data_IF_208790731756
#
_entry.id   IF_208790731756
#
_cell.length_a   1.000
_cell.length_b   1.000
_cell.length_c   1.000
_cell.angle_alpha   90.00
_cell.angle_beta   90.00
_cell.angle_gamma   90.00
#
_symmetry.space_group_name_H-M   'P 1'
#
loop_
_entity.id
_entity.type
_entity.pdbx_description
1 polymer ?
#
# COMPACT_ATOMS: atom_id res chain seq x y z
N UNK A 1 2.49 17.34 -31.51
CA UNK A 1 2.06 17.32 -30.36
C UNK A 1 2.21 16.09 -29.55
N UNK A 2 2.24 14.80 -30.19
CA UNK A 2 2.06 13.44 -29.49
C UNK A 2 3.32 13.58 -29.06
N UNK A 3 4.54 13.62 -29.66
CA UNK A 3 6.33 13.60 -29.73
C UNK A 3 6.29 14.28 -28.32
N UNK A 4 6.18 14.89 -28.24
CA UNK A 4 6.43 16.26 -27.05
C UNK A 4 5.81 15.87 -25.72
N UNK A 5 4.43 14.85 -25.85
CA UNK A 5 3.79 14.75 -24.52
C UNK A 5 4.52 13.71 -24.11
N UNK A 6 5.22 12.82 -25.36
CA UNK A 6 5.95 11.90 -24.71
C UNK A 6 7.15 11.77 -24.37
N UNK A 7 8.16 12.39 -24.66
CA UNK A 7 9.28 13.35 -24.30
C UNK A 7 9.13 13.94 -22.88
N UNK A 8 8.11 14.59 -22.57
CA UNK A 8 7.87 15.19 -21.12
C UNK A 8 7.27 14.09 -20.61
N UNK A 9 6.64 13.27 -20.60
CA UNK A 9 6.13 12.02 -19.82
C UNK A 9 7.30 10.82 -19.29
N UNK A 10 8.16 10.74 -20.29
CA UNK A 10 9.42 9.99 -20.09
C UNK A 10 10.55 10.83 -18.83
N UNK A 11 10.55 12.15 -19.14
CA UNK A 11 11.42 12.85 -18.29
C UNK A 11 10.55 12.68 -16.83
N UNK A 12 9.21 12.99 -17.46
CA UNK A 12 8.26 13.37 -16.02
C UNK A 12 8.07 12.08 -15.28
N UNK A 13 8.35 11.11 -16.24
CA UNK A 13 8.60 9.41 -14.91
C UNK A 13 9.89 9.61 -13.99
N UNK A 14 10.83 9.54 -14.82
CA UNK A 14 11.92 9.95 -14.04
C UNK A 14 12.27 10.50 -13.43
N UNK A 15 11.78 11.99 -13.25
CA UNK A 15 11.21 13.32 -12.12
C UNK A 15 10.33 13.18 -11.33
N UNK A 16 9.40 12.18 -11.29
CA UNK A 16 8.50 11.95 -11.00
C UNK A 16 8.84 10.79 -9.07
N UNK A 17 9.59 10.21 -9.78
CA UNK A 17 10.42 9.09 -8.78
C UNK A 17 11.24 9.86 -7.64
N UNK A 18 12.03 11.13 -8.29
CA UNK A 18 12.47 11.89 -7.71
C UNK A 18 12.05 12.11 -5.81
N UNK A 19 11.02 12.75 -5.84
CA UNK A 19 10.42 12.86 -4.47
C UNK A 19 9.95 11.37 -3.87
N UNK A 20 9.53 10.47 -4.70
CA UNK A 20 9.44 8.94 -4.05
C UNK A 20 10.85 8.50 -3.22
N UNK A 21 11.59 8.74 -4.43
CA UNK A 21 12.80 7.80 -3.38
C UNK A 21 13.35 9.03 -2.99
N UNK A 22 13.36 10.05 -2.81
CA UNK A 22 13.54 10.97 -1.66
C UNK A 22 12.77 10.48 -0.40
N UNK A 23 11.56 10.56 -0.73
CA UNK A 23 10.78 10.16 0.76
C UNK A 23 11.08 9.05 0.93
N UNK A 24 11.55 7.57 0.24
CA UNK A 24 11.89 6.64 0.60
C UNK A 24 13.31 6.51 1.27
N UNK A 25 14.25 7.31 0.50
CA UNK A 25 15.49 7.63 1.46
C UNK A 25 15.22 8.83 3.05
N UNK A 26 14.85 9.81 2.74
CA UNK A 26 14.04 10.38 4.24
C UNK A 26 13.59 9.27 5.21
N UNK A 27 12.80 8.10 4.78
CA UNK A 27 12.46 7.07 5.62
C UNK A 27 13.30 6.27 5.75
N UNK A 28 14.36 5.60 4.30
CA UNK A 28 15.47 4.62 5.66
C UNK A 28 16.44 5.38 6.49
N UNK A 29 16.94 6.45 5.95
CA UNK A 29 17.20 7.44 7.08
C UNK A 29 16.54 7.58 8.24
N UNK A 30 15.73 7.92 8.36
CA UNK A 30 14.93 7.98 9.66
C UNK A 30 14.46 6.33 10.38
N UNK A 31 14.40 5.63 9.58
CA UNK A 31 14.72 4.07 10.35
C UNK A 31 15.47 4.06 10.91
N UNK A 32 16.75 3.87 9.86
CA UNK A 32 18.23 3.83 11.13
C UNK A 32 18.76 4.56 12.24
N UNK A 33 17.87 5.68 12.54
CA UNK A 33 18.29 6.27 13.34
C UNK A 33 17.23 6.13 14.42
N UNK A 34 16.63 5.12 14.45
CA UNK A 34 16.46 4.54 15.98
C UNK A 34 17.50 3.94 16.25
N UNK A 35 17.94 4.06 17.63
CA UNK A 35 18.92 3.46 18.00
C UNK A 35 18.30 2.21 17.92
N UNK A 36 19.10 0.85 17.89
CA UNK A 36 18.38 -0.48 18.07
C UNK A 36 19.12 -0.06 19.68
N UNK A 37 18.40 -0.20 20.54
CA UNK A 37 18.86 0.15 22.07
C UNK A 37 19.00 -1.56 22.13
N UNK A 38 20.70 -2.01 22.19
CA UNK A 38 21.36 -3.15 22.53
C UNK A 38 20.47 -2.68 24.09
N UNK A 39 19.51 -3.34 24.42
CA UNK A 39 19.30 -2.83 25.93
C UNK A 39 20.43 -3.90 26.34
N UNK A 40 21.06 -3.88 27.09
CA UNK A 40 22.16 -5.23 27.59
C UNK A 40 20.56 -4.80 29.05
N UNK A 41 20.08 -6.25 28.87
CA UNK A 41 19.10 -7.31 29.27
C UNK A 41 19.18 -6.41 31.25
N UNK A 42 17.74 -5.43 31.20
CA UNK A 42 18.04 -4.76 32.70
C UNK A 42 17.66 -6.18 33.41
N UNK A 43 18.79 -6.37 34.42
CA UNK A 43 18.13 -7.10 35.90
C UNK A 43 16.46 -6.98 35.74
N UNK A 44 16.03 -8.36 36.26
CA UNK A 44 14.62 -8.50 36.75
C UNK A 44 14.64 -7.34 37.67
N UNK A 45 14.16 -6.15 37.35
CA UNK A 45 13.24 -4.77 38.12
C UNK A 45 11.71 -5.82 38.09
N UNK A 46 11.71 -6.13 39.54
CA UNK A 46 10.02 -6.54 39.71
C UNK A 46 9.04 -5.60 39.86
N UNK A 47 8.65 -5.64 38.39
CA UNK A 47 7.43 -5.14 37.68
C UNK A 47 6.36 -5.60 38.21
N UNK A 48 5.40 -4.28 38.92
CA UNK A 48 3.81 -4.89 39.70
C UNK A 48 3.53 -5.81 38.24
N UNK A 49 2.51 -6.98 38.91
CA UNK A 49 2.30 -7.97 37.67
C UNK A 49 1.24 -7.22 36.77
N UNK A 50 1.72 -6.85 35.40
CA UNK A 50 1.21 -6.72 33.87
C UNK A 50 0.80 -8.07 34.21
N UNK A 51 -0.97 -7.67 33.70
CA UNK A 51 -1.71 -9.09 33.42
C UNK A 51 -0.79 -9.60 31.97
N UNK A 52 -0.11 -10.94 31.80
CA UNK A 52 0.89 -11.54 30.94
C UNK A 52 -0.13 -12.05 29.93
N UNK A 53 -1.24 -11.69 29.63
CA UNK A 53 -2.18 -12.18 29.25
C UNK A 53 -2.41 -11.41 27.62
N UNK A 54 -2.07 -10.03 27.76
CA UNK A 54 -2.72 -9.11 26.32
C UNK A 54 -1.61 -9.42 25.00
N UNK A 55 -0.29 -9.49 25.39
CA UNK A 55 0.89 -9.18 24.35
C UNK A 55 0.96 -10.36 23.74
N UNK A 56 0.84 -11.38 23.94
CA UNK A 56 0.49 -12.89 24.24
C UNK A 56 -0.49 -13.42 22.81
N UNK A 57 -1.53 -12.45 23.03
CA UNK A 57 -2.72 -12.50 22.58
C UNK A 57 -2.96 -12.06 21.31
N UNK A 58 -2.10 -10.80 20.87
CA UNK A 58 -1.76 -10.44 19.48
C UNK A 58 -1.28 -10.91 18.48
N UNK A 59 0.02 -11.62 19.25
CA UNK A 59 1.33 -12.43 18.67
C UNK A 59 0.31 -13.69 17.85
N UNK A 60 -0.85 -14.17 18.78
CA UNK A 60 -0.98 -14.92 18.34
C UNK A 60 -2.15 -15.05 17.67
N UNK A 61 -2.72 -14.46 17.36
CA UNK A 61 -3.66 -13.88 15.83
C UNK A 61 -2.73 -14.00 14.52
N UNK A 62 -1.49 -13.05 14.63
CA UNK A 62 -0.81 -12.51 13.78
C UNK A 62 -0.09 -13.58 13.27
N UNK A 63 -0.10 -15.22 14.16
CA UNK A 63 0.41 -16.24 13.93
C UNK A 63 -0.89 -16.85 12.76
N UNK A 64 -1.72 -16.20 12.71
CA UNK A 64 -3.35 -16.80 11.32
C UNK A 64 -3.04 -15.91 10.59
N UNK A 65 -2.56 -14.49 10.42
CA UNK A 65 -2.66 -13.69 9.55
C UNK A 65 -1.22 -13.79 8.49
N UNK A 66 -2.47 -14.03 7.34
CA UNK A 66 -1.00 -15.27 5.89
C UNK A 66 -0.65 -14.02 4.72
N UNK A 67 -1.09 -12.58 4.83
CA UNK A 67 -0.91 -11.24 4.30
C UNK A 67 0.07 -10.00 4.57
N UNK A 68 0.88 -9.34 3.53
CA UNK A 68 2.20 -9.01 3.85
C UNK A 68 1.71 -7.62 5.24
N UNK A 69 2.56 -7.29 5.63
CA UNK A 69 2.33 -6.07 6.29
C UNK A 69 4.34 -5.73 6.87
N UNK A 70 4.20 -4.55 7.59
CA UNK A 70 5.55 -4.40 7.67
C UNK A 70 6.20 -3.73 6.70
N UNK A 71 7.49 -4.11 6.74
CA UNK A 71 8.15 -3.55 5.81
C UNK A 71 7.76 -4.43 4.37
N UNK A 72 7.66 -5.36 4.79
CA UNK A 72 6.95 -6.13 3.38
C UNK A 72 5.83 -5.92 2.81
N UNK A 73 4.63 -5.66 3.74
CA UNK A 73 3.33 -5.37 3.27
C UNK A 73 3.76 -3.51 2.61
N UNK A 74 4.48 -2.79 3.27
CA UNK A 74 4.85 -1.43 2.45
C UNK A 74 5.39 -1.64 1.12
N UNK A 75 6.28 -2.50 0.65
CA UNK A 75 6.87 -3.06 -0.59
C UNK A 75 5.56 -3.60 -1.50
N UNK A 76 4.94 -4.44 -0.79
CA UNK A 76 3.98 -4.70 -1.71
C UNK A 76 2.46 -3.32 -2.64
N UNK A 77 2.49 -2.93 -1.37
CA UNK A 77 1.85 -1.43 -1.94
C UNK A 77 2.32 -0.81 -2.88
N UNK A 78 3.71 -0.25 -2.54
CA UNK A 78 4.39 0.71 -3.72
C UNK A 78 4.32 0.10 -4.87
N UNK A 79 4.80 -1.34 -5.42
CA UNK A 79 4.98 -1.99 -6.24
C UNK A 79 3.60 -2.02 -6.60
N UNK A 80 2.12 -2.23 -6.22
CA UNK A 80 0.80 -2.04 -6.68
C UNK A 80 0.62 -1.04 -6.85
N UNK A 81 0.65 0.18 -6.56
CA UNK A 81 0.29 1.46 -6.88
C UNK A 81 1.37 1.87 -8.05
N UNK A 82 2.81 1.49 -8.28
CA UNK A 82 3.66 1.28 -9.19
C UNK A 82 2.77 1.53 -10.73
N UNK A 83 2.44 -0.40 -10.44
CA UNK A 83 2.30 -1.01 -11.56
C UNK A 83 0.61 -0.24 -11.74
N UNK A 84 0.13 -0.56 -11.00
CA UNK A 84 -1.34 0.86 -11.86
C UNK A 84 -1.33 1.94 -12.29
N UNK A 85 -0.50 2.86 -12.11
CA UNK A 85 0.46 3.92 -12.41
C UNK A 85 0.69 3.88 -14.24
N UNK A 86 1.78 3.16 -13.81
CA UNK A 86 2.31 2.42 -15.15
C UNK A 86 1.26 1.64 -16.21
N UNK A 87 0.29 1.16 -15.86
CA UNK A 87 -0.73 0.59 -16.57
C UNK A 87 -1.79 1.91 -16.57
N UNK A 88 -1.96 2.64 -15.95
CA UNK A 88 -2.57 3.96 -16.64
C UNK A 88 -2.31 4.33 -17.73
N UNK A 89 -0.83 4.67 -17.64
CA UNK A 89 -0.10 5.37 -18.86
C UNK A 89 0.43 4.31 -19.74
N UNK A 90 -0.13 2.95 -20.41
CA UNK A 90 0.32 1.49 -21.08
C UNK A 90 2.28 1.42 -21.11
N UNK A 91 2.03 1.71 -20.05
CA UNK A 91 3.86 1.18 -20.02
C UNK A 91 3.94 0.21 -19.57
N UNK A 92 4.80 -0.81 -19.57
CA UNK A 92 5.40 -1.61 -18.79
C UNK A 92 6.01 -1.05 -17.40
N UNK A 93 5.62 -1.97 -16.24
CA UNK A 93 6.09 -1.05 -14.61
C UNK A 93 8.03 -2.01 -14.42
N UNK A 94 8.00 -2.27 -15.60
CA UNK A 94 9.74 -3.00 -15.20
C UNK A 94 10.29 -2.42 -16.29
N UNK A 95 11.28 -1.99 -16.15
CA UNK A 95 12.46 -1.07 -17.05
C UNK A 95 13.42 -1.89 -18.06
N UNK A 96 13.44 -1.60 -19.31
CA UNK A 96 12.97 -0.25 -19.44
C UNK A 96 11.16 -0.05 -20.27
N UNK A 97 10.87 1.20 -19.43
CA UNK A 97 9.57 1.50 -19.86
C UNK A 97 8.79 1.69 -21.34
N UNK A 98 8.58 0.88 -22.00
CA UNK A 98 8.31 0.53 -22.96
C UNK A 98 6.53 0.70 -23.20
N UNK A 99 5.90 0.55 -24.40
CA UNK A 99 4.55 0.57 -24.29
C UNK A 99 4.25 -1.32 -24.85
N UNK A 100 3.58 -1.42 -23.85
CA UNK A 100 2.40 -2.77 -23.55
C UNK A 100 2.10 -2.94 -24.70
N UNK A 101 2.76 -4.26 -25.09
CA UNK A 101 2.25 -5.31 -26.56
C UNK A 101 1.50 -6.02 -26.48
N UNK A 102 1.88 -6.99 -25.53
CA UNK A 102 0.99 -8.59 -25.66
C UNK A 102 -0.08 -8.38 -24.31
N UNK A 103 -1.43 -7.48 -24.99
CA UNK A 103 -2.49 -7.31 -24.13
C UNK A 103 -3.08 -8.38 -23.50
N UNK A 104 -3.24 -9.55 -24.48
CA UNK A 104 -4.03 -10.78 -23.92
C UNK A 104 -3.40 -11.49 -22.76
N UNK A 105 -1.75 -11.79 -22.83
CA UNK A 105 -1.07 -12.33 -21.77
C UNK A 105 -0.41 -11.53 -20.56
N UNK A 106 -1.00 -10.39 -20.82
CA UNK A 106 -0.83 -9.56 -19.43
C UNK A 106 -2.18 -9.33 -19.16
N UNK A 107 -3.11 -9.78 -19.57
CA UNK A 107 -4.42 -10.16 -18.90
C UNK A 107 -4.48 -11.51 -18.39
N UNK A 108 -4.60 -12.44 -18.90
CA UNK A 108 -4.23 -13.64 -18.32
C UNK A 108 -3.00 -13.77 -16.99
N UNK A 109 -2.20 -13.33 -17.01
CA UNK A 109 -1.16 -13.05 -15.59
C UNK A 109 -1.68 -12.38 -14.72
N UNK A 110 -2.24 -11.44 -15.03
CA UNK A 110 -2.98 -10.09 -13.46
C UNK A 110 -4.60 -11.35 -13.59
N UNK A 111 -4.72 -11.97 -14.10
CA UNK A 111 -6.21 -12.68 -13.91
C UNK A 111 -5.64 -13.92 -13.10
N UNK A 112 -4.49 -14.26 -13.20
CA UNK A 112 -4.39 -15.60 -12.59
C UNK A 112 -3.67 -15.22 -11.47
N UNK A 113 -3.08 -13.98 -11.27
CA UNK A 113 -2.01 -13.87 -9.93
C UNK A 113 -3.39 -13.06 -8.85
N UNK A 114 -4.59 -12.24 -9.30
CA UNK A 114 -5.94 -12.07 -8.74
C UNK A 114 -6.17 -13.18 -8.07
N UNK A 115 -6.47 -14.09 -9.02
CA UNK A 115 -7.56 -15.31 -8.22
C UNK A 115 -6.73 -16.13 -7.21
N UNK A 116 -5.07 -16.18 -7.60
CA UNK A 116 -4.67 -16.26 -6.53
C UNK A 116 -4.03 -15.57 -5.23
N UNK A 117 -4.25 -14.42 -5.79
CA UNK A 117 -4.01 -13.67 -3.81
C UNK A 117 -5.70 -13.10 -3.70
N UNK A 118 -6.77 -13.64 -3.98
CA UNK A 118 -7.91 -13.30 -3.84
C UNK A 118 -8.42 -14.68 -2.86
N UNK A 119 -7.92 -15.47 -3.51
CA UNK A 119 -8.27 -16.55 -2.95
C UNK A 119 -7.38 -17.19 -1.67
N UNK A 120 -6.28 -16.62 -1.46
CA UNK A 120 -5.40 -16.69 -0.11
C UNK A 120 -6.13 -15.65 0.48
N UNK A 121 -6.37 -14.39 0.01
CA UNK A 121 -7.28 -13.29 1.04
C UNK A 121 -8.21 -13.78 1.80
N UNK A 122 -8.97 -14.48 1.34
CA UNK A 122 -10.33 -15.20 1.62
C UNK A 122 -9.86 -16.50 2.34
N UNK A 123 -9.11 -16.80 2.42
CA UNK A 123 -7.96 -18.29 3.29
C UNK A 123 -8.24 -17.34 4.88
N UNK A 124 -7.09 -15.87 4.62
CA UNK A 124 -6.81 -15.23 5.57
C UNK A 124 -8.18 -14.95 6.50
N UNK A 125 -9.19 -13.92 5.82
CA UNK A 125 -10.24 -13.48 6.25
C UNK A 125 -11.11 -14.24 7.30
N UNK A 126 -11.04 -15.92 7.16
CA UNK A 126 -11.82 -17.14 7.57
C UNK A 126 -11.28 -17.27 8.81
N UNK A 127 -9.54 -17.48 8.93
CA UNK A 127 -9.03 -17.17 9.96
C UNK A 127 -8.62 -16.24 11.16
N UNK A 128 -8.66 -15.16 10.15
CA UNK A 128 -8.97 -13.92 11.04
C UNK A 128 -10.28 -13.18 11.88
N UNK A 129 -11.61 -13.78 11.07
CA UNK A 129 -12.67 -13.79 11.62
C UNK A 129 -12.99 -12.86 12.96
N UNK A 130 -12.17 -13.59 14.06
CA UNK A 130 -12.21 -12.80 15.98
C UNK A 130 -11.94 -11.98 15.96
N UNK A 131 -11.09 -11.27 15.21
CA UNK A 131 -10.02 -10.15 15.23
C UNK A 131 -10.75 -9.04 14.05
N UNK A 132 -11.79 -7.52 14.74
CA UNK A 132 -12.65 -7.07 13.86
C UNK A 132 -11.61 -6.30 12.74
N UNK A 133 -10.32 -5.54 13.42
CA UNK A 133 -9.16 -4.99 12.79
C UNK A 133 -8.39 -5.47 11.71
N UNK A 134 -7.81 -6.51 11.84
CA UNK A 134 -7.00 -8.11 11.08
C UNK A 134 -8.44 -8.05 9.85
N UNK A 135 -9.40 -8.48 10.23
CA UNK A 135 -10.69 -8.75 9.47
C UNK A 135 -10.54 -7.67 8.23
N UNK A 136 -10.71 -6.59 8.74
CA UNK A 136 -10.99 -5.01 7.47
C UNK A 136 -9.85 -5.02 6.90
N UNK A 137 -8.66 -5.24 7.64
CA UNK A 137 -7.36 -5.16 6.87
C UNK A 137 -7.41 -6.80 5.42
N UNK A 138 -7.64 -7.53 5.95
CA UNK A 138 -7.74 -8.48 4.60
C UNK A 138 -8.95 -8.30 4.04
N UNK A 139 -9.76 -7.86 4.30
CA UNK A 139 -11.08 -7.25 3.50
C UNK A 139 -10.32 -6.38 2.64
N UNK A 140 -9.60 -5.60 2.84
CA UNK A 140 -8.88 -3.92 1.84
C UNK A 140 -8.41 -4.64 1.27
N UNK A 141 -7.21 -5.80 1.17
CA UNK A 141 -6.46 -6.36 0.20
C UNK A 141 -7.72 -7.44 -0.74
N UNK A 142 -8.32 -7.94 -0.58
CA UNK A 142 -9.15 -8.63 -1.49
C UNK A 142 -9.87 -7.30 -2.65
N UNK A 143 -9.97 -6.50 -1.76
CA UNK A 143 -11.00 -5.23 -2.24
C UNK A 143 -9.25 -4.41 -3.47
N UNK A 144 -8.63 -4.37 -3.01
CA UNK A 144 -7.42 -3.64 -3.38
C UNK A 144 -6.81 -4.66 -4.88
N UNK A 145 -6.99 -5.75 -4.24
CA UNK A 145 -6.99 -6.76 -5.59
C UNK A 145 -7.96 -6.98 -6.92
N UNK A 146 -9.04 -7.18 -6.43
CA UNK A 146 -10.19 -6.56 -7.42
C UNK A 146 -10.06 -5.60 -8.21
N UNK A 147 -10.19 -4.14 -7.39
CA UNK A 147 -9.79 -3.25 -7.93
C UNK A 147 -8.76 -3.21 -9.33
N UNK A 148 -7.59 -4.03 -9.13
CA UNK A 148 -6.36 -4.25 -9.64
C UNK A 148 -6.71 -5.25 -10.86
N UNK A 149 -7.81 -5.69 -10.44
CA UNK A 149 -8.16 -6.87 -11.43
C UNK A 149 -8.85 -5.92 -12.58
N UNK A 150 -9.81 -5.15 -12.38
CA UNK A 150 -11.26 -4.31 -13.27
C UNK A 150 -10.31 -3.30 -13.85
N UNK A 151 -9.43 -2.47 -12.96
CA UNK A 151 -8.61 -1.78 -13.82
C UNK A 151 -7.82 -2.25 -15.01
N UNK A 152 -7.34 -3.31 -15.05
CA UNK A 152 -7.07 -3.87 -16.06
C UNK A 152 -7.75 -5.10 -17.38
N UNK A 153 -8.83 -5.01 -17.14
CA UNK A 153 -9.93 -5.81 -17.71
C UNK A 153 -10.25 -4.36 -18.41
N UNK A 154 -10.90 -3.30 -17.67
CA UNK A 154 -11.53 -1.95 -17.89
C UNK A 154 -10.39 -1.71 -19.35
N UNK A 155 -9.36 -1.47 -19.17
CA UNK A 155 -8.29 -1.28 -19.89
C UNK A 155 -7.69 -1.86 -21.43
N UNK A 156 -7.94 -3.31 -20.98
CA UNK A 156 -8.20 -3.82 -22.22
C UNK A 156 -9.57 -4.10 -23.24
N UNK A 157 -10.34 -3.89 -22.57
CA UNK A 157 -11.46 -3.47 -23.15
C UNK A 157 -12.07 -1.78 -24.01
N UNK A 158 -11.37 -1.28 -23.15
CA UNK A 158 -11.82 0.21 -23.61
C UNK A 158 -10.26 1.02 -24.36
N UNK A 159 -10.17 0.34 -25.68
CA UNK A 159 -8.63 0.94 -26.15
C UNK A 159 -8.11 2.70 -26.41
N UNK A 160 -9.20 3.68 -26.33
CA UNK A 160 -8.66 4.57 -26.65
C UNK A 160 -9.93 6.05 -26.39
N UNK A 161 -10.69 5.98 -25.54
CA UNK A 161 -11.43 7.29 -25.42
C UNK A 161 -12.26 7.81 -24.14
N UNK A 162 -11.84 6.85 -23.00
CA UNK A 162 -12.68 6.99 -21.59
C UNK A 162 -11.75 6.82 -20.39
N UNK A 163 -10.35 6.43 -20.64
CA UNK A 163 -9.60 5.82 -19.32
C UNK A 163 -9.34 6.81 -18.29
N UNK A 164 -9.03 8.26 -19.25
CA UNK A 164 -8.80 9.65 -17.68
C UNK A 164 -10.29 9.83 -17.07
N UNK A 165 -11.29 9.72 -17.21
CA UNK A 165 -12.82 9.74 -16.02
C UNK A 165 -12.83 8.69 -15.48
N UNK A 166 -12.20 7.63 -15.76
CA UNK A 166 -12.88 6.18 -15.25
C UNK A 166 -11.43 6.36 -13.83
N UNK A 167 -10.15 6.25 -14.26
CA UNK A 167 -9.11 6.56 -13.43
C UNK A 167 -9.57 7.84 -12.40
N UNK A 168 -10.03 8.89 -12.65
CA UNK A 168 -10.82 9.60 -11.26
C UNK A 168 -11.77 8.80 -10.28
N UNK A 169 -12.60 7.78 -11.15
CA UNK A 169 -13.24 7.20 -10.49
C UNK A 169 -12.83 6.25 -9.23
N UNK A 170 -11.82 4.97 -10.22
CA UNK A 170 -10.69 4.49 -9.19
C UNK A 170 -9.78 5.18 -8.16
N UNK A 171 -9.63 6.32 -8.09
CA UNK A 171 -8.62 7.11 -7.18
C UNK A 171 -10.12 7.59 -6.36
N UNK A 172 -10.99 7.89 -6.21
CA UNK A 172 -11.61 8.06 -4.94
C UNK A 172 -11.82 6.54 -4.48
N UNK A 173 -12.04 5.72 -5.41
CA UNK A 173 -12.19 4.36 -4.22
C UNK A 173 -11.14 3.72 -3.65
N UNK A 174 -9.94 4.23 -4.59
CA UNK A 174 -8.86 3.53 -3.66
C UNK A 174 -8.52 4.69 -2.42
N UNK A 175 -9.18 6.03 -2.43
CA UNK A 175 -8.60 6.32 -1.66
C UNK A 175 -9.54 6.69 -0.41
N UNK A 176 -10.94 5.93 -0.67
CA UNK A 176 -12.27 5.56 0.83
C UNK A 176 -11.65 4.48 1.47
N UNK A 177 -11.02 3.13 0.16
CA UNK A 177 -10.55 2.36 1.10
C UNK A 177 -9.53 2.36 1.63
N UNK A 178 -8.31 3.17 1.25
CA UNK A 178 -7.38 3.62 2.18
C UNK A 178 -6.98 4.44 3.30
N UNK A 179 -8.78 4.89 3.26
CA UNK A 179 -9.18 5.66 4.73
C UNK A 179 -9.90 4.62 5.83
N UNK A 180 -10.40 3.96 5.02
CA UNK A 180 -11.08 2.81 5.72
C UNK A 180 -9.53 2.01 6.67
N UNK A 181 -8.51 1.58 6.19
CA UNK A 181 -7.57 0.80 6.36
C UNK A 181 -6.83 1.67 7.82
N UNK A 182 -6.71 3.13 7.69
CA UNK A 182 -6.29 3.93 8.35
C UNK A 182 -7.59 3.73 10.15
N UNK A 183 -8.60 3.70 9.50
CA UNK A 183 -9.44 3.62 10.83
C UNK A 183 -9.58 2.01 11.28
N UNK A 184 -9.20 1.15 10.45
CA UNK A 184 -8.94 -0.62 10.80
C UNK A 184 -7.81 -0.12 12.16
N UNK A 185 -6.38 0.71 12.01
CA UNK A 185 -5.50 0.78 12.27
C UNK A 185 -5.78 1.68 13.82
N UNK A 186 -6.57 2.62 14.08
CA UNK A 186 -7.00 3.27 14.85
C UNK A 186 -7.26 2.14 16.33
N UNK A 187 -8.75 1.66 15.65
CA UNK A 187 -9.16 0.71 16.69
C UNK A 187 -7.98 -0.69 17.07
N UNK A 188 -7.29 -0.82 16.46
CA UNK A 188 -6.15 -1.70 17.01
C UNK A 188 -5.46 -0.73 18.16
N UNK A 189 -5.11 0.53 17.77
CA UNK A 189 -4.33 1.59 18.61
C UNK A 189 -5.36 1.88 20.00
N UNK A 190 -6.64 1.89 19.68
CA UNK A 190 -7.62 2.58 21.13
C UNK A 190 -6.96 1.30 22.10
N UNK A 191 -7.15 0.33 21.65
CA UNK A 191 -7.19 -0.99 22.85
C UNK A 191 -5.39 -0.94 23.92
N UNK A 192 -5.06 -0.54 23.17
CA UNK A 192 -3.37 -0.63 23.69
C UNK A 192 -3.10 0.77 24.67
N UNK A 193 -3.56 1.11 25.20
CA UNK A 193 -3.55 2.55 26.56
C UNK A 193 -2.36 2.23 27.13
N UNK A 194 -1.89 0.66 27.11
CA UNK A 194 -0.68 0.89 28.49
C UNK A 194 0.66 0.87 27.02
N UNK A 195 0.85 0.99 26.35
CA UNK A 195 2.13 0.70 25.14
C UNK A 195 2.18 2.84 24.66
N UNK A 196 1.75 3.42 25.15
CA UNK A 196 2.17 4.72 24.79
C UNK A 196 3.43 5.50 24.71
N UNK A 197 4.37 4.73 25.63
CA UNK A 197 5.98 4.95 25.76
C UNK A 197 6.66 5.02 24.67
N UNK A 198 6.34 3.79 23.53
CA UNK A 198 6.82 2.68 22.98
C UNK A 198 6.10 3.53 21.23
N UNK A 199 4.80 4.68 21.22
CA UNK A 199 4.35 4.89 20.33
C UNK A 199 4.93 6.27 20.15
N UNK A 200 5.67 6.84 20.83
CA UNK A 200 5.84 8.68 20.73
C UNK A 200 7.37 8.68 19.72
N UNK A 201 7.86 7.25 19.70
CA UNK A 201 8.47 7.06 18.34
C UNK A 201 8.53 7.01 17.04
N UNK A 202 7.71 6.70 16.62
CA UNK A 202 6.79 5.97 15.41
C UNK A 202 5.97 6.43 15.39
N UNK A 203 4.89 7.10 15.93
CA UNK A 203 3.50 7.83 15.61
C UNK A 203 4.06 8.81 14.73
N UNK A 204 5.27 9.61 15.42
CA UNK A 204 5.50 10.32 14.16
C UNK A 204 5.59 10.54 12.93
N UNK A 205 6.57 9.60 12.10
CA UNK A 205 6.52 9.63 10.85
C UNK A 205 5.44 9.07 9.92
N UNK A 206 4.69 8.23 10.77
CA UNK A 206 3.36 7.60 9.97
C UNK A 206 2.30 9.03 10.27
N UNK A 207 1.99 9.68 11.32
CA UNK A 207 1.34 10.79 11.03
C UNK A 207 1.93 11.97 9.88
N UNK A 208 3.31 12.13 9.65
CA UNK A 208 3.95 13.09 8.55
C UNK A 208 3.30 12.53 7.30
N UNK A 209 3.62 10.84 6.98
CA UNK A 209 2.95 10.54 5.99
C UNK A 209 2.15 10.77 5.66
N UNK A 210 0.46 10.41 6.37
CA UNK A 210 -0.84 11.00 6.88
C UNK A 210 -0.88 12.30 6.19
N UNK A 211 -0.14 13.30 6.86
CA UNK A 211 -0.36 14.92 7.16
C UNK A 211 -0.09 15.89 5.33
N UNK A 212 1.34 15.08 4.84
CA UNK A 212 2.21 15.05 3.74
C UNK A 212 0.93 14.22 2.71
N UNK A 213 0.40 13.31 2.40
CA UNK A 213 -0.51 12.68 1.45
C UNK A 213 -1.75 13.55 1.71
N UNK A 214 -2.18 13.63 3.06
CA UNK A 214 -3.24 14.68 2.65
C UNK A 214 -3.62 16.40 2.29
N UNK A 215 -2.04 16.82 2.14
CA UNK A 215 -1.74 18.18 1.79
C UNK A 215 -1.69 17.66 0.24
N UNK A 216 -1.24 16.72 -0.34
CA UNK A 216 -0.83 16.66 -1.52
C UNK A 216 -2.24 16.73 -2.18
N UNK A 217 -3.57 15.32 -1.94
CA UNK A 217 -4.65 15.38 -2.20
C UNK A 217 -5.27 16.88 -2.25
N UNK A 218 -5.15 17.91 -1.09
CA UNK A 218 -6.08 18.52 -1.20
C UNK A 218 -5.60 19.87 -2.55
N UNK A 219 -3.99 19.98 -2.13
CA UNK A 219 -3.31 20.51 -3.20
C UNK A 219 -4.12 20.50 -4.68
N UNK A 220 -3.92 18.86 -5.35
CA UNK A 220 -4.47 18.35 -6.14
C UNK A 220 -6.07 18.58 -6.39
N UNK A 221 -6.56 18.69 -5.40
CA UNK A 221 -8.19 19.29 -5.34
C UNK A 221 -8.64 20.39 -6.03
N UNK A 222 -7.52 21.47 -5.56
CA UNK A 222 -7.39 22.93 -5.37
C UNK A 222 -6.93 23.29 -7.05
N UNK A 223 -5.83 22.76 -7.81
CA UNK A 223 -5.60 22.63 -8.88
C UNK A 223 -6.39 21.97 -10.02
N UNK A 224 -7.27 21.02 -9.54
CA UNK A 224 -8.47 20.20 -10.59
C UNK A 224 -9.54 21.28 -10.15
N UNK A 225 -9.97 21.80 -9.19
CA UNK A 225 -11.71 22.71 -9.47
C UNK A 225 -11.10 23.82 -10.01
N UNK A 226 -9.75 24.83 -9.92
CA UNK A 226 -9.58 25.50 -10.41
C UNK A 226 -9.45 25.05 -12.54
N UNK A 227 -8.77 24.26 -12.29
CA UNK A 227 -8.60 23.85 -13.49
C UNK A 227 -9.62 23.55 -14.89
N UNK A 228 -10.61 22.95 -13.83
CA UNK A 228 -11.99 22.39 -14.73
C UNK A 228 -12.18 23.52 -15.18
N UNK A 229 -12.37 24.93 -15.36
CA UNK A 229 -12.54 25.67 -16.03
C UNK A 229 -12.16 25.99 -17.42
N UNK A 230 -10.96 25.68 -17.67
CA UNK A 230 -10.14 25.56 -18.75
C UNK A 230 -10.09 23.85 -18.93
N UNK A 231 -10.46 23.53 -20.07
CA UNK A 231 -10.13 21.40 -20.97
C UNK A 231 -9.06 21.41 -21.15
N UNK A 232 -7.65 21.79 -20.33
CA UNK A 232 -6.46 21.25 -20.17
C UNK A 232 -6.98 19.73 -19.60
N UNK A 233 -6.22 18.80 -20.21
CA UNK A 233 -6.01 17.23 -19.85
C UNK A 233 -4.87 17.20 -19.07
N UNK A 234 -4.44 18.34 -18.64
CA UNK A 234 -2.94 18.07 -17.19
C UNK A 234 -3.61 18.01 -15.98
N UNK A 235 -4.84 19.28 -15.49
CA UNK A 235 -5.14 19.13 -14.09
C UNK A 235 -5.82 17.59 -13.86
N UNK A 236 -5.77 16.50 -15.11
CA UNK A 236 -6.76 15.26 -14.42
C UNK A 236 -5.75 14.53 -14.38
N UNK A 237 -4.29 14.50 -14.51
CA UNK A 237 -3.20 13.50 -14.25
C UNK A 237 -2.57 14.27 -12.90
N UNK A 238 -2.87 15.33 -12.14
CA UNK A 238 -2.51 15.80 -11.27
C UNK A 238 -3.34 14.86 -10.01
N UNK A 239 -4.85 14.73 -10.60
CA UNK A 239 -6.01 14.12 -9.53
C UNK A 239 -5.18 12.77 -9.33
N UNK A 240 -5.09 12.07 -10.61
CA UNK A 240 -5.10 10.94 -10.33
C UNK A 240 -3.48 10.55 -9.94
N UNK A 241 -2.44 11.04 -10.25
CA UNK A 241 -0.92 11.03 -9.11
C UNK A 241 -1.20 11.02 -7.86
N UNK A 242 -1.81 12.28 -7.22
CA UNK A 242 -1.84 12.61 -5.91
C UNK A 242 -3.17 11.55 -5.31
N UNK A 243 -4.03 11.03 -5.63
CA UNK A 243 -4.84 9.94 -5.37
C UNK A 243 -4.17 8.67 -5.29
N UNK A 244 -3.32 8.14 -6.20
CA UNK A 244 -2.20 6.88 -5.85
C UNK A 244 -1.30 7.55 -5.33
N UNK A 245 -0.40 8.48 -4.92
CA UNK A 245 0.19 8.91 -3.95
C UNK A 245 -0.33 9.12 -1.99
N UNK A 246 -1.33 9.46 -2.17
CA UNK A 246 -1.96 9.40 -1.26
C UNK A 246 -3.07 7.89 -0.48
N UNK A 247 -3.44 7.29 -1.65
CA UNK A 247 -4.21 5.91 -1.14
C UNK A 247 -2.51 4.99 -0.83
N UNK A 248 -1.59 5.26 -1.52
CA UNK A 248 0.08 4.27 -1.08
C UNK A 248 0.40 4.94 0.38
N UNK A 249 0.31 6.15 0.72
CA UNK A 249 0.59 6.21 1.56
C UNK A 249 0.10 6.19 3.13
N UNK A 250 -1.64 5.84 2.90
CA UNK A 250 -1.95 5.21 3.91
C UNK A 250 -2.37 4.08 4.47
N UNK A 251 -1.85 3.25 3.42
CA UNK A 251 -1.49 1.93 2.96
C UNK A 251 -0.34 1.57 3.64
N UNK A 252 0.60 1.92 3.55
CA UNK A 252 1.86 2.43 4.06
C UNK A 252 1.86 2.96 5.65
N UNK A 253 0.67 3.43 6.16
CA UNK A 253 0.51 3.73 7.68
C UNK A 253 0.02 2.16 8.08
N UNK A 254 -0.67 2.16 7.35
CA UNK A 254 -1.66 0.64 8.14
C UNK A 254 -0.85 -0.61 8.22
N UNK A 255 0.75 -1.05 7.13
CA UNK A 255 1.64 -1.84 7.51
C UNK A 255 2.79 -1.52 8.68
N UNK A 256 2.85 -0.19 8.74
CA UNK A 256 3.96 0.06 9.29
C UNK A 256 3.07 -0.20 11.01
N UNK A 257 1.90 0.59 10.94
CA UNK A 257 0.99 0.50 11.99
C UNK A 257 1.02 -0.78 12.63
N UNK A 258 0.55 -2.07 12.24
CA UNK A 258 0.82 -3.40 12.12
C UNK A 258 2.24 -3.54 12.92
N UNK A 259 3.13 -3.50 12.04
CA UNK A 259 4.80 -3.80 12.34
C UNK A 259 4.88 -3.41 13.84
N UNK A 260 4.62 -2.09 14.31
CA UNK A 260 5.03 -1.37 15.18
C UNK A 260 4.01 -2.01 16.66
N UNK A 261 2.81 -2.38 16.33
CA UNK A 261 2.24 -2.88 17.38
C UNK A 261 2.55 -4.45 17.52
N UNK A 262 3.35 -5.04 16.66
CA UNK A 262 3.45 -6.55 16.85
C UNK A 262 4.96 -6.81 17.54
N UNK A 263 5.81 -5.59 17.10
CA UNK A 263 7.46 -5.73 17.03
C UNK A 263 7.64 -6.41 15.87
N UNK A 264 7.38 -6.92 14.87
CA UNK A 264 7.72 -7.72 13.94
C UNK A 264 7.23 -6.74 12.64
N UNK A 265 9.07 -6.04 12.73
CA UNK A 265 8.95 -4.75 11.53
C UNK A 265 8.78 -5.85 10.04
N UNK A 266 9.62 -6.87 10.05
CA UNK A 266 9.15 -7.33 8.43
C UNK A 266 7.90 -7.91 8.20
N UNK A 267 7.26 -8.02 8.72
CA UNK A 267 5.98 -8.89 8.68
C UNK A 267 6.06 -9.75 7.93
N UNK A 268 7.00 -11.06 8.52
CA UNK A 268 6.64 -12.59 8.00
C UNK A 268 6.56 -13.18 9.04
N UNK A 269 5.63 -14.05 8.85
CA UNK A 269 5.25 -14.85 9.93
C UNK A 269 6.33 -16.10 10.30
N UNK A 270 5.98 -16.54 11.37
CA UNK A 270 6.99 -17.02 12.17
C UNK A 270 6.13 -18.83 11.81
N UNK A 271 5.37 -19.04 11.62
CA UNK A 271 4.57 -20.14 11.43
C UNK A 271 4.58 -20.39 10.32
N UNK A 272 5.37 -22.18 9.60
CA UNK A 272 5.63 -22.47 8.58
C UNK A 272 4.07 -22.53 7.54
N UNK A 273 3.33 -22.81 8.20
CA UNK A 273 1.57 -23.23 7.04
C UNK A 273 1.32 -21.93 6.78
N UNK A 274 1.40 -20.76 7.15
CA UNK A 274 1.33 -19.15 7.27
C UNK A 274 2.03 -18.91 6.52
N UNK A 275 3.63 -19.25 6.73
CA UNK A 275 4.21 -18.87 5.90
C UNK A 275 3.90 -19.13 4.43
N UNK A 276 3.76 -20.33 4.00
CA UNK A 276 3.82 -20.71 3.02
C UNK A 276 2.51 -19.74 2.16
N UNK A 277 1.52 -20.07 2.60
CA UNK A 277 0.20 -18.67 2.32
C UNK A 277 0.96 -17.27 1.76
N UNK A 278 1.62 -17.02 2.70
CA UNK A 278 2.50 -15.20 2.74
C UNK A 278 3.34 -15.34 1.52
N UNK A 279 4.28 -16.03 1.80
CA UNK A 279 4.99 -16.10 0.40
C UNK A 279 4.70 -15.99 -1.05
N UNK A 280 3.40 -17.05 -1.05
CA UNK A 280 2.64 -17.44 -2.39
C UNK A 280 1.98 -16.11 -2.86
N UNK A 281 1.35 -15.51 -1.50
CA UNK A 281 0.43 -14.32 -1.69
C UNK A 281 1.51 -12.64 -2.29
N UNK A 282 2.61 -13.05 -1.83
CA UNK A 282 3.59 -11.85 -1.89
C UNK A 282 4.32 -12.24 -3.30
N UNK A 283 4.22 -13.54 -3.73
CA UNK A 283 5.20 -13.27 -5.19
C UNK A 283 3.95 -13.55 -6.33
N UNK A 284 2.55 -13.87 -5.91
CA UNK A 284 1.87 -13.50 -7.19
C UNK A 284 1.57 -12.33 -7.24
N UNK A 285 1.35 -11.45 -5.98
CA UNK A 285 1.24 -9.75 -5.88
C UNK A 285 2.16 -9.42 -6.66
N UNK A 286 2.98 -9.88 -7.18
CA UNK A 286 4.24 -9.24 -7.72
C UNK A 286 3.94 -9.09 -9.31
N UNK A 287 3.12 -10.47 -10.11
CA UNK A 287 3.01 -10.55 -11.55
C UNK A 287 2.20 -9.06 -11.94
N UNK A 288 1.59 -8.16 -11.26
CA UNK A 288 1.16 -7.15 -12.29
C UNK A 288 2.68 -6.66 -12.97
N UNK A 289 3.87 -6.53 -12.05
CA UNK A 289 5.15 -5.47 -12.72
C UNK A 289 5.58 -6.85 -13.90
N UNK A 290 5.45 -8.09 -13.96
CA UNK A 290 5.93 -9.03 -15.17
C UNK A 290 5.04 -8.57 -16.50
N UNK A 291 4.08 -7.20 -16.72
CA UNK A 291 3.30 -6.87 -18.09
C UNK A 291 4.47 -6.79 -19.23
N UNK A 292 4.14 -7.27 -20.35
CA UNK A 292 5.65 -7.03 -21.38
C UNK A 292 4.62 -6.57 -22.94
#
# INVERSE_FOLDING_TARGET
>A
MIFVANTLLSRWCAASWLPILLILSLYTTSVQCVPTATTAAPAPTATSPTDPGDDTVLESKLDKYSLPYGVLGAIDHIATFYAIGCHFYERRPLAPHKLIKHKLLNLLNILLASVVTVTIAFVTLSKVKEDKPLLIFAALHVVLDVIKGIVNIHKYLNEEKGLVRMTVVWGIILYAVSYIALYALSQMMGKRERLQGRFDGVSIPILVVILVSALIAFVSFIVWVKGSCRKEAGSLHVVVVSGLICSCGYFLAGDWGVAVMTGNTIGSPDNSSVASLFWTYWIFGRFALLTW
#
